data_IF_844637950145
#
_entry.id   IF_844637950145
#
_cell.length_a   1.000
_cell.length_b   1.000
_cell.length_c   1.000
_cell.angle_alpha   90.00
_cell.angle_beta   90.00
_cell.angle_gamma   90.00
#
_symmetry.space_group_name_H-M   'P 1'
#
loop_
_entity.id
_entity.type
_entity.pdbx_description
1 polymer ?
#
# COMPACT_ATOMS: atom_id res chain seq x y z
N UNK A 1 -51.34 -59.56 9.79
CA UNK A 1 -49.64 -59.17 9.36
C UNK A 1 -49.50 -58.15 10.03
N UNK A 2 -49.40 -57.88 11.54
CA UNK A 2 -47.68 -57.88 12.17
C UNK A 2 -46.95 -56.49 11.85
N UNK A 3 -46.51 -55.71 12.30
CA UNK A 3 -46.73 -55.59 13.86
C UNK A 3 -45.40 -54.31 14.58
N UNK A 4 -46.10 -53.66 15.53
CA UNK A 4 -45.89 -52.19 15.76
C UNK A 4 -43.96 -52.55 16.78
N UNK A 5 -42.73 -52.27 15.96
CA UNK A 5 -41.64 -51.89 16.70
C UNK A 5 -41.12 -50.53 17.13
N UNK A 6 -41.43 -50.00 17.96
CA UNK A 6 -40.51 -48.65 18.96
C UNK A 6 -39.17 -49.97 19.44
N UNK A 7 -38.35 -48.86 19.16
CA UNK A 7 -37.15 -49.38 19.73
C UNK A 7 -36.02 -48.07 20.25
N UNK A 8 -36.07 -47.56 21.37
CA UNK A 8 -35.53 -46.57 22.17
C UNK A 8 -33.99 -47.31 22.76
N UNK A 9 -32.82 -46.20 22.51
CA UNK A 9 -32.12 -46.43 24.00
C UNK A 9 -30.88 -47.22 23.30
N UNK A 10 -29.67 -47.01 22.88
CA UNK A 10 -27.96 -47.33 23.45
C UNK A 10 -27.13 -46.53 23.04
N UNK A 11 -26.26 -45.79 24.04
CA UNK A 11 -26.08 -45.36 25.43
C UNK A 11 -24.77 -44.52 25.45
N UNK A 12 -24.93 -43.25 26.23
CA UNK A 12 -24.12 -42.29 27.15
C UNK A 12 -22.93 -42.86 27.35
N UNK A 13 -21.78 -42.51 27.42
CA UNK A 13 -20.67 -43.27 28.13
C UNK A 13 -19.42 -42.28 27.65
N UNK A 14 -19.78 -40.66 28.06
CA UNK A 14 -18.72 -40.44 29.42
C UNK A 14 -16.89 -40.88 29.59
N UNK A 15 -16.20 -39.80 29.22
CA UNK A 15 -15.13 -39.66 29.95
C UNK A 15 -14.52 -38.44 28.96
N UNK A 16 -14.71 -37.44 29.48
CA UNK A 16 -13.89 -36.71 30.93
C UNK A 16 -12.88 -36.90 31.46
N UNK A 17 -11.61 -36.51 30.43
CA UNK A 17 -10.21 -35.97 31.40
C UNK A 17 -10.20 -34.72 31.57
N UNK A 18 -10.05 -34.56 32.77
CA UNK A 18 -10.02 -33.52 33.41
C UNK A 18 -8.25 -32.93 33.92
N UNK A 19 -8.52 -31.67 33.48
CA UNK A 19 -7.30 -31.20 34.42
C UNK A 19 -6.00 -31.56 34.89
N UNK A 20 -4.89 -30.87 34.47
CA UNK A 20 -3.63 -30.42 35.35
C UNK A 20 -2.99 -28.97 34.52
N UNK A 21 -3.51 -28.08 34.72
CA UNK A 21 -2.46 -27.09 36.23
C UNK A 21 -1.00 -27.09 35.24
N UNK A 22 -0.43 -25.99 35.48
CA UNK A 22 -0.51 -24.59 35.44
C UNK A 22 1.13 -23.88 35.71
N UNK A 23 1.00 -22.41 35.39
CA UNK A 23 2.03 -21.52 35.91
C UNK A 23 2.50 -21.18 33.81
N UNK A 24 2.25 -19.76 33.66
CA UNK A 24 2.14 -18.71 34.03
C UNK A 24 1.62 -17.28 33.43
N UNK A 25 0.67 -16.84 33.61
CA UNK A 25 0.12 -15.63 32.90
C UNK A 25 0.95 -14.40 33.88
N UNK A 26 1.56 -14.40 33.26
CA UNK A 26 2.22 -12.59 33.71
C UNK A 26 1.58 -11.59 33.72
N UNK A 27 0.83 -10.79 34.45
CA UNK A 27 -0.13 -9.63 34.27
C UNK A 27 0.54 -8.63 34.26
N UNK A 28 1.11 -8.12 32.94
CA UNK A 28 1.56 -6.62 33.04
C UNK A 28 0.75 -5.91 32.97
N UNK A 29 0.93 -5.07 34.56
CA UNK A 29 -0.02 -3.81 34.70
C UNK A 29 0.67 -2.30 33.76
N UNK A 30 -0.11 -2.53 33.09
CA UNK A 30 -0.67 -1.17 32.26
C UNK A 30 -0.72 0.13 33.24
N UNK A 31 0.41 0.67 33.20
CA UNK A 31 0.23 2.17 34.16
C UNK A 31 -0.17 2.94 33.45
N UNK A 32 -1.33 3.75 33.43
CA UNK A 32 -2.03 4.78 32.89
C UNK A 32 -0.86 6.08 32.33
N UNK A 33 -0.87 5.75 30.92
CA UNK A 33 0.29 6.93 30.21
C UNK A 33 -0.68 7.93 30.32
N UNK A 34 0.33 9.05 30.82
CA UNK A 34 -0.56 10.41 31.20
C UNK A 34 -0.67 11.28 29.31
N UNK A 35 -1.68 11.50 29.47
CA UNK A 35 -1.92 12.45 27.89
C UNK A 35 -0.91 13.30 27.53
N UNK A 36 -0.17 13.14 26.48
CA UNK A 36 0.59 14.57 25.58
C UNK A 36 -0.46 14.95 24.81
N UNK A 37 -1.22 16.09 24.86
CA UNK A 37 -1.43 17.08 24.23
C UNK A 37 -0.89 18.18 24.48
N UNK A 38 -0.99 19.08 23.95
CA UNK A 38 -0.60 20.35 24.08
C UNK A 38 1.38 20.37 23.81
N UNK A 39 1.35 20.69 22.31
CA UNK A 39 2.88 21.01 21.91
C UNK A 39 3.14 21.41 20.57
N UNK A 40 1.91 22.42 20.02
CA UNK A 40 1.78 22.80 18.57
C UNK A 40 1.31 24.26 18.73
N UNK A 41 1.49 24.84 19.90
CA UNK A 41 0.78 26.31 19.64
C UNK A 41 2.31 27.30 20.36
N UNK A 42 3.41 27.37 19.54
CA UNK A 42 4.31 28.13 19.96
C UNK A 42 5.62 28.38 18.50
N UNK A 43 4.87 28.57 17.58
CA UNK A 43 5.67 28.84 15.92
C UNK A 43 5.28 29.56 15.20
N UNK A 44 4.32 30.80 15.33
CA UNK A 44 3.30 31.22 14.45
C UNK A 44 3.32 32.59 15.34
N UNK A 45 4.54 33.12 16.26
CA UNK A 45 4.62 34.64 16.57
C UNK A 45 5.92 35.19 15.49
N UNK A 46 6.11 36.06 14.45
CA UNK A 46 7.08 36.75 13.83
C UNK A 46 6.21 37.96 13.38
N UNK A 47 5.99 38.88 14.00
CA UNK A 47 6.56 40.37 14.29
C UNK A 47 6.85 40.93 12.95
N UNK A 48 6.11 41.33 12.27
CA UNK A 48 6.57 42.43 10.95
C UNK A 48 7.59 43.27 11.22
N UNK A 49 8.54 43.61 11.50
CA UNK A 49 9.74 44.24 11.25
C UNK A 49 9.75 45.21 10.20
N UNK A 50 9.24 46.28 9.83
CA UNK A 50 8.98 47.22 8.87
C UNK A 50 11.07 47.57 9.14
N UNK A 51 11.63 47.94 8.17
CA UNK A 51 13.29 48.32 7.92
C UNK A 51 13.04 49.01 6.38
N UNK A 52 13.17 50.26 6.55
CA UNK A 52 12.98 51.63 5.93
C UNK A 52 14.59 51.74 5.84
N UNK A 53 15.40 51.35 4.79
CA UNK A 53 16.45 51.62 4.31
C UNK A 53 16.75 52.48 3.09
N UNK A 54 17.38 54.12 3.13
CA UNK A 54 17.45 54.84 2.75
C UNK A 54 18.24 54.77 1.44
N UNK A 55 18.11 55.11 0.73
CA UNK A 55 18.66 55.68 -1.06
C UNK A 55 20.17 56.51 -0.12
N UNK A 56 21.37 55.73 -0.68
CA UNK A 56 22.02 56.91 -0.75
C UNK A 56 23.18 56.25 -2.28
N UNK A 57 23.43 57.32 -2.99
CA UNK A 57 24.08 57.08 -4.34
C UNK A 57 26.09 57.14 -3.61
N UNK A 58 26.98 56.11 -4.11
CA UNK A 58 28.44 56.27 -4.39
C UNK A 58 28.80 55.66 -5.22
N UNK A 59 29.38 55.90 -6.79
CA UNK A 59 30.55 55.90 -7.27
C UNK A 59 31.68 54.81 -7.08
N UNK A 60 31.51 53.95 -7.75
CA UNK A 60 33.26 53.70 -8.57
C UNK A 60 33.65 52.50 -8.92
N UNK A 61 34.50 52.59 -9.62
CA UNK A 61 34.94 51.59 -11.18
C UNK A 61 35.44 50.15 -10.72
N UNK A 62 35.26 49.26 -10.92
CA UNK A 62 36.30 48.19 -11.53
C UNK A 62 37.40 47.76 -10.94
N UNK A 63 36.79 46.24 -10.07
CA UNK A 63 37.72 44.78 -10.70
C UNK A 63 37.39 43.86 -10.26
N UNK A 64 37.79 42.94 -10.95
CA UNK A 64 37.32 41.73 -11.75
C UNK A 64 36.61 40.76 -10.74
N UNK A 65 35.71 40.63 -10.51
CA UNK A 65 35.44 39.27 -9.61
C UNK A 65 35.29 38.27 -10.53
N UNK A 66 35.92 37.35 -9.99
CA UNK A 66 36.08 35.86 -10.17
C UNK A 66 34.28 35.50 -10.48
N UNK A 67 33.66 35.09 -11.70
CA UNK A 67 32.35 34.99 -11.31
C UNK A 67 32.30 33.08 -10.86
N UNK A 68 32.32 33.44 -9.64
CA UNK A 68 32.24 32.15 -8.62
C UNK A 68 30.61 31.97 -8.98
N UNK A 69 30.36 30.71 -9.80
CA UNK A 69 29.30 29.96 -9.58
C UNK A 69 28.20 30.14 -8.65
N UNK A 70 27.56 30.96 -8.54
CA UNK A 70 26.18 31.18 -7.63
C UNK A 70 25.37 29.79 -8.64
N UNK A 71 25.68 28.66 -7.74
CA UNK A 71 24.24 27.66 -8.35
C UNK A 71 23.50 28.61 -7.36
N UNK A 72 22.50 29.40 -8.28
CA UNK A 72 20.97 29.27 -6.94
C UNK A 72 20.05 28.45 -6.77
N UNK A 73 20.73 27.66 -6.28
CA UNK A 73 19.70 26.41 -5.26
C UNK A 73 18.69 26.68 -4.40
N UNK A 74 17.88 26.86 -5.43
CA UNK A 74 16.40 27.25 -4.72
C UNK A 74 16.28 26.19 -3.68
N UNK A 75 15.25 26.88 -2.60
CA UNK A 75 15.07 25.73 -1.35
C UNK A 75 14.15 24.27 -1.68
N UNK A 76 13.72 24.90 -3.11
CA UNK A 76 13.36 23.40 -3.92
C UNK A 76 14.54 22.75 -4.21
N UNK A 77 15.55 22.66 -4.91
CA UNK A 77 16.81 22.05 -5.01
C UNK A 77 17.08 21.53 -3.53
N UNK A 78 17.47 22.29 -2.49
CA UNK A 78 18.08 21.65 -1.27
C UNK A 78 17.06 20.58 -0.53
N UNK A 79 15.38 20.54 -1.16
CA UNK A 79 14.75 19.68 -0.26
C UNK A 79 14.73 18.76 -1.66
N UNK A 80 15.00 18.88 -2.50
CA UNK A 80 14.66 18.39 -3.72
C UNK A 80 13.72 18.51 -4.35
N UNK A 81 12.98 19.14 -5.26
CA UNK A 81 12.16 19.98 -6.37
C UNK A 81 10.80 18.83 -6.24
N UNK A 82 11.40 17.58 -6.28
CA UNK A 82 10.25 16.54 -5.94
C UNK A 82 9.27 16.51 -4.71
N UNK A 83 9.96 16.78 -3.62
CA UNK A 83 9.58 15.99 -2.79
C UNK A 83 8.36 17.38 -2.19
N UNK A 84 8.02 18.21 -2.15
CA UNK A 84 7.21 19.48 -1.79
C UNK A 84 6.05 19.39 -2.73
N UNK A 85 5.84 18.31 -3.56
CA UNK A 85 4.62 17.40 -4.21
C UNK A 85 3.31 19.07 -4.22
N UNK A 86 2.63 18.99 -5.89
CA UNK A 86 1.32 19.03 -6.26
C UNK A 86 0.33 17.74 -6.69
N UNK A 87 1.32 16.84 -7.32
CA UNK A 87 0.52 15.68 -8.32
C UNK A 87 -0.07 14.73 -7.14
N UNK A 88 -0.07 14.39 -5.36
CA UNK A 88 -0.50 13.66 -4.70
C UNK A 88 -1.88 13.27 -4.50
N UNK A 89 -2.37 14.85 -4.12
CA UNK A 89 -3.80 14.36 -4.22
C UNK A 89 -4.28 14.55 -5.56
N UNK A 90 -4.05 14.72 -6.86
CA UNK A 90 -4.31 14.35 -7.72
C UNK A 90 -3.98 12.74 -8.23
N UNK A 91 -3.35 12.27 -7.67
CA UNK A 91 -3.18 10.68 -7.61
C UNK A 91 -4.69 9.82 -6.78
N UNK A 92 -4.37 10.41 -5.74
CA UNK A 92 -5.84 9.64 -5.50
C UNK A 92 -6.97 10.12 -5.67
N UNK A 93 -7.01 10.98 -6.20
CA UNK A 93 -8.26 11.18 -6.80
C UNK A 93 -8.87 10.59 -7.91
N UNK A 94 -7.68 10.45 -9.01
CA UNK A 94 -7.75 9.80 -9.67
C UNK A 94 -7.42 8.36 -9.70
N UNK A 95 -7.33 7.84 -8.69
CA UNK A 95 -7.15 6.17 -8.32
C UNK A 95 -8.84 5.71 -7.92
N UNK A 96 -9.17 7.07 -7.11
CA UNK A 96 -10.68 6.80 -6.43
C UNK A 96 -11.80 6.68 -7.71
N UNK A 97 -11.60 7.19 -8.88
CA UNK A 97 -12.15 7.57 -9.80
C UNK A 97 -11.77 6.57 -10.94
N UNK A 98 -10.57 6.09 -11.76
CA UNK A 98 -10.75 4.81 -12.46
C UNK A 98 -10.37 3.98 -11.95
N UNK A 99 -10.52 3.81 -10.75
CA UNK A 99 -10.23 2.28 -9.93
C UNK A 99 -9.11 1.83 -9.71
N UNK A 100 -8.46 1.68 -11.18
CA UNK A 100 -7.38 0.74 -11.80
C UNK A 100 -6.10 2.00 -12.03
N UNK A 101 -4.61 2.21 -11.86
CA UNK A 101 -4.08 2.57 -12.23
C UNK A 101 -2.98 2.16 -13.06
N UNK A 102 -1.82 2.09 -13.73
CA UNK A 102 -0.68 1.68 -14.09
C UNK A 102 0.24 3.03 -14.01
N UNK A 103 0.72 3.12 -13.27
CA UNK A 103 2.22 3.98 -11.95
C UNK A 103 3.79 3.61 -13.32
N UNK A 104 4.46 4.43 -13.82
CA UNK A 104 5.72 4.59 -14.54
C UNK A 104 6.82 4.99 -12.86
N UNK A 105 7.87 4.07 -12.77
CA UNK A 105 8.62 4.08 -11.51
C UNK A 105 9.93 5.12 -11.98
N UNK A 106 10.77 5.90 -11.15
CA UNK A 106 12.02 6.24 -11.27
C UNK A 106 12.75 5.30 -11.18
N UNK A 107 14.03 4.60 -11.60
CA UNK A 107 14.33 3.32 -11.44
C UNK A 107 15.16 3.12 -9.81
N UNK A 108 15.55 4.48 -9.66
CA UNK A 108 15.97 5.45 -8.58
C UNK A 108 15.07 4.36 -6.98
N UNK A 109 13.88 4.04 -6.84
CA UNK A 109 12.96 3.94 -6.57
C UNK A 109 12.63 4.50 -5.42
N UNK A 110 11.75 4.81 -4.04
CA UNK A 110 11.52 5.48 -3.00
C UNK A 110 10.25 6.46 -3.25
N UNK A 111 9.80 6.65 -4.74
CA UNK A 111 8.48 6.85 -4.58
C UNK A 111 7.42 6.57 -4.82
N UNK A 112 7.20 4.97 -4.85
CA UNK A 112 6.28 4.24 -4.53
C UNK A 112 5.84 4.11 -3.37
N UNK A 113 6.56 4.49 -2.41
CA UNK A 113 6.65 4.46 -0.94
C UNK A 113 5.51 5.53 -0.38
N UNK A 114 5.66 6.75 -1.08
CA UNK A 114 5.30 8.12 -1.04
C UNK A 114 3.66 8.23 -1.42
N UNK A 115 3.27 6.86 -2.55
CA UNK A 115 1.71 7.19 -2.80
C UNK A 115 1.21 6.04 -2.13
N UNK A 116 2.00 4.69 -1.92
CA UNK A 116 1.52 3.89 -0.66
C UNK A 116 1.13 4.39 0.53
N UNK A 117 1.95 5.53 0.97
CA UNK A 117 1.46 6.57 2.39
C UNK A 117 0.75 7.37 2.43
N UNK A 118 0.74 7.95 1.17
CA UNK A 118 -0.49 8.66 0.53
C UNK A 118 -1.93 7.69 0.71
N UNK A 119 -1.81 6.87 0.09
CA UNK A 119 -3.31 6.24 0.36
C UNK A 119 -3.21 5.60 1.72
N UNK A 120 -2.50 5.36 2.28
CA UNK A 120 -2.82 5.12 3.76
C UNK A 120 -3.13 5.95 4.49
N UNK A 121 -2.89 7.31 3.97
CA UNK A 121 -3.33 8.46 5.05
C UNK A 121 -4.91 8.78 4.79
N UNK A 122 -5.53 8.41 3.32
CA UNK A 122 -6.69 8.35 3.23
C UNK A 122 -7.52 7.27 3.72
N UNK A 123 -6.97 6.40 3.97
CA UNK A 123 -7.49 5.36 4.96
C UNK A 123 -7.76 4.48 4.04
N UNK A 124 -6.87 3.51 3.10
CA UNK A 124 -6.76 2.26 2.55
C UNK A 124 -5.98 1.62 3.27
N UNK A 125 -6.38 -0.13 3.38
CA UNK A 125 -5.26 -0.61 3.61
C UNK A 125 -4.36 -1.18 2.74
N UNK A 126 -3.08 -0.96 2.51
CA UNK A 126 -2.41 -1.33 1.66
C UNK A 126 -1.54 -3.01 1.54
N UNK A 127 -1.98 -3.23 0.46
CA UNK A 127 -1.34 -4.90 0.08
C UNK A 127 -0.44 -4.96 -0.87
N UNK A 128 0.83 -4.67 -0.64
CA UNK A 128 1.90 -5.05 -1.51
C UNK A 128 2.13 -6.43 -2.46
N UNK A 129 2.05 -6.69 -3.42
CA UNK A 129 2.33 -8.07 -4.17
C UNK A 129 3.13 -7.51 -5.42
N UNK A 130 3.74 -8.95 -5.80
CA UNK A 130 5.02 -8.54 -6.57
C UNK A 130 4.48 -9.79 -7.67
N UNK A 131 4.28 -8.97 -9.05
CA UNK A 131 3.74 -9.74 -10.15
C UNK A 131 4.64 -10.73 -10.73
N UNK A 132 5.51 -11.00 -10.39
CA UNK A 132 6.37 -12.20 -11.04
C UNK A 132 6.41 -13.46 -9.58
N UNK A 133 5.88 -13.15 -8.73
CA UNK A 133 5.55 -14.46 -7.45
C UNK A 133 3.88 -15.08 -7.72
N UNK A 134 3.09 -13.97 -8.35
CA UNK A 134 1.83 -14.17 -7.94
C UNK A 134 0.98 -15.11 -8.91
N UNK A 135 1.92 -15.91 -10.07
CA UNK A 135 1.36 -16.66 -11.06
C UNK A 135 0.12 -15.97 -11.86
N UNK A 136 -1.01 -16.58 -11.95
CA UNK A 136 -1.89 -16.42 -12.20
C UNK A 136 -2.99 -15.33 -11.63
N UNK A 137 -3.15 -14.07 -11.79
CA UNK A 137 -4.23 -13.13 -10.30
C UNK A 137 -5.21 -13.34 -10.40
N UNK A 138 -5.91 -13.64 -11.47
CA UNK A 138 -7.09 -14.14 -11.16
C UNK A 138 -7.48 -15.67 -10.20
N UNK A 139 -6.74 -16.48 -10.14
CA UNK A 139 -6.89 -17.57 -9.06
C UNK A 139 -6.16 -17.20 -7.82
N UNK A 140 -4.87 -16.53 -7.63
CA UNK A 140 -4.39 -16.44 -6.58
C UNK A 140 -5.15 -15.58 -5.79
N UNK A 141 -5.73 -14.37 -6.69
CA UNK A 141 -6.27 -13.19 -5.56
C UNK A 141 -8.08 -13.95 -4.94
N UNK A 142 -8.33 -14.55 -5.76
CA UNK A 142 -9.89 -14.40 -5.72
C UNK A 142 -10.22 -16.16 -5.43
N UNK A 143 -9.50 -16.44 -6.14
CA UNK A 143 -10.11 -18.42 -5.94
C UNK A 143 -8.98 -19.06 -4.69
N UNK A 144 -9.77 -19.92 -4.05
CA UNK A 144 -8.98 -20.63 -3.73
C UNK A 144 -8.26 -21.58 -4.70
N UNK A 145 -6.58 -21.58 -3.89
CA UNK A 145 -5.58 -22.03 -5.12
C UNK A 145 -4.59 -23.14 -4.41
N UNK A 146 -4.23 -24.33 -4.79
CA UNK A 146 -3.49 -25.40 -4.31
C UNK A 146 -1.67 -24.26 -4.68
N UNK A 147 -1.16 -24.25 -3.10
CA UNK A 147 0.05 -24.14 -3.38
C UNK A 147 1.34 -25.24 -2.64
N UNK A 148 2.01 -25.27 -3.56
CA UNK A 148 2.88 -26.88 -3.28
C UNK A 148 4.14 -26.36 -2.52
N UNK A 149 4.25 -26.90 -1.46
CA UNK A 149 5.91 -26.21 -0.60
C UNK A 149 6.79 -27.27 -1.37
N UNK A 150 8.51 -26.52 -0.65
CA UNK A 150 9.56 -27.41 -1.52
C UNK A 150 9.31 -28.53 -0.91
N UNK A 151 9.11 -30.12 -1.54
CA UNK A 151 9.19 -31.37 -0.71
C UNK A 151 10.10 -31.69 -0.27
N UNK A 152 11.86 -31.10 -0.31
CA UNK A 152 12.98 -31.60 0.07
C UNK A 152 13.49 -32.67 -0.17
N UNK A 153 12.72 -33.66 -0.95
CA UNK A 153 13.23 -35.16 -1.11
C UNK A 153 12.61 -36.03 0.37
N UNK A 154 12.33 -35.25 1.32
CA UNK A 154 11.64 -36.27 2.38
C UNK A 154 10.46 -36.29 2.65
N UNK A 155 9.75 -35.44 2.24
CA UNK A 155 8.40 -35.70 2.27
C UNK A 155 7.45 -35.81 0.79
N UNK A 156 6.32 -36.22 1.27
CA UNK A 156 5.20 -36.29 -0.31
C UNK A 156 5.12 -35.03 -1.19
N UNK A 157 4.58 -35.22 -2.66
CA UNK A 157 4.34 -33.81 -2.75
C UNK A 157 2.67 -33.40 -2.25
N UNK A 158 3.25 -32.61 -0.96
CA UNK A 158 1.80 -31.99 -0.72
C UNK A 158 1.06 -30.50 -1.09
N UNK A 159 0.00 -31.16 -1.47
CA UNK A 159 -0.87 -29.16 -1.78
C UNK A 159 -1.93 -28.59 -0.41
N UNK A 160 -1.12 -27.87 -0.04
CA UNK A 160 -2.47 -26.54 0.90
C UNK A 160 -2.80 -25.86 -0.46
N UNK A 161 -4.24 -25.54 0.91
CA UNK A 161 -5.06 -25.07 -0.31
C UNK A 161 -4.85 -23.79 0.47
N UNK A 162 -4.91 -22.40 -0.13
CA UNK A 162 -4.92 -21.26 0.70
C UNK A 162 -5.94 -20.22 -0.18
N UNK A 163 -6.82 -19.81 0.92
CA UNK A 163 -8.30 -19.34 0.66
C UNK A 163 -7.37 -17.43 -0.70
N UNK A 164 -8.37 -17.28 -1.12
CA UNK A 164 -8.35 -16.34 -2.43
C UNK A 164 -7.14 -14.98 -1.74
N UNK A 165 -6.25 -14.32 -1.78
CA UNK A 165 -6.04 -13.69 -0.77
C UNK A 165 -6.55 -12.35 -0.74
N UNK A 166 -6.64 -11.34 -1.38
CA UNK A 166 -7.73 -10.64 -1.68
C UNK A 166 -9.13 -10.67 -0.44
N UNK A 167 -9.77 -11.96 -0.85
CA UNK A 167 -10.68 -11.88 -0.24
C UNK A 167 -10.65 -12.50 1.50
N UNK A 168 -9.64 -12.88 2.10
CA UNK A 168 -8.96 -12.76 3.11
C UNK A 168 -8.52 -11.84 3.84
N UNK A 169 -7.68 -10.97 2.45
CA UNK A 169 -7.77 -9.36 3.50
C UNK A 169 -8.69 -8.61 3.30
N UNK A 170 -9.64 -8.59 2.56
CA UNK A 170 -10.92 -7.93 2.92
C UNK A 170 -11.79 -7.97 3.99
N UNK A 171 -11.97 -9.73 4.23
CA UNK A 171 -12.25 -9.72 6.08
C UNK A 171 -11.81 -9.67 6.81
N UNK A 172 -10.69 -9.44 6.64
CA UNK A 172 -9.89 -9.31 8.29
C UNK A 172 -9.48 -7.48 8.01
N UNK A 173 -10.02 -6.75 7.15
CA UNK A 173 -9.81 -5.03 7.41
C UNK A 173 -10.20 -4.57 8.57
N UNK A 174 -9.55 -3.49 8.92
CA UNK A 174 -10.00 -3.09 10.43
C UNK A 174 -11.43 -2.33 10.02
N UNK A 175 -11.80 -2.33 10.72
CA UNK A 175 -13.43 -1.28 10.63
C UNK A 175 -12.48 0.36 10.64
N UNK A 176 -13.38 1.01 9.74
CA UNK A 176 -12.81 2.80 9.47
C UNK A 176 -11.83 2.41 8.72
N UNK A 177 -11.47 1.77 7.90
CA UNK A 177 -10.69 1.79 6.85
C UNK A 177 -11.63 1.74 5.24
N UNK A 178 -11.58 2.06 4.20
CA UNK A 178 -12.08 2.60 2.81
C UNK A 178 -12.10 1.12 2.20
N UNK A 179 -11.11 0.53 2.22
CA UNK A 179 -11.18 -1.15 1.50
C UNK A 179 -9.89 -1.19 1.08
N UNK A 180 -9.27 -2.48 0.36
CA UNK A 180 -7.99 -2.51 0.00
C UNK A 180 -7.33 -1.68 -1.50
N UNK A 181 -6.35 -1.37 -1.40
CA UNK A 181 -5.90 -1.24 -1.97
C UNK A 181 -4.05 -2.15 -2.66
N UNK A 182 -4.26 -2.62 -3.51
CA UNK A 182 -3.02 -3.36 -3.83
C UNK A 182 -2.41 -2.94 -4.95
N UNK A 183 -0.96 -2.60 -4.65
CA UNK A 183 0.10 -2.38 -4.96
C UNK A 183 0.53 -3.17 -5.64
N UNK A 184 0.71 -3.72 -6.52
CA UNK A 184 1.94 -4.41 -7.72
C UNK A 184 2.98 -4.23 -8.11
N UNK A 185 3.89 -4.53 -7.92
CA UNK A 185 5.11 -4.13 -8.20
C UNK A 185 5.96 -5.23 -9.28
N UNK A 186 6.82 -4.20 -10.42
CA UNK A 186 6.71 -5.10 -11.57
C UNK A 186 5.75 -5.28 -12.41
N UNK A 187 4.84 -4.90 -12.08
CA UNK A 187 3.68 -5.47 -13.25
C UNK A 187 3.72 -5.55 -14.36
N UNK A 188 4.97 -5.02 -15.10
CA UNK A 188 5.30 -5.07 -16.66
C UNK A 188 5.56 -6.42 -17.01
N UNK A 189 5.65 -7.28 -16.38
CA UNK A 189 5.71 -8.81 -16.17
C UNK A 189 4.22 -9.54 -17.20
N UNK A 190 3.33 -9.14 -16.59
CA UNK A 190 2.03 -9.08 -16.92
C UNK A 190 1.38 -9.32 -17.82
N UNK A 191 0.74 -10.01 -18.44
CA UNK A 191 -0.38 -10.26 -20.02
C UNK A 191 -1.32 -9.11 -19.42
N UNK A 192 -1.43 -9.00 -20.98
CA UNK A 192 -3.06 -8.14 -21.83
C UNK A 192 -4.29 -8.35 -21.11
N UNK A 193 -3.95 -10.36 -20.89
CA UNK A 193 -5.18 -10.63 -20.07
C UNK A 193 -5.26 -10.20 -18.86
N UNK A 194 -4.25 -10.46 -18.20
CA UNK A 194 -4.03 -10.47 -16.63
C UNK A 194 -4.00 -8.72 -16.23
N UNK A 195 -4.04 -7.75 -17.11
CA UNK A 195 -3.78 -6.62 -17.03
C UNK A 195 -5.68 -6.22 -17.00
N UNK A 196 -5.80 -7.22 -17.87
CA UNK A 196 -7.34 -6.37 -18.02
C UNK A 196 -7.96 -7.09 -17.13
N UNK A 197 -7.82 -8.32 -15.91
CA UNK A 197 -8.53 -8.88 -15.43
C UNK A 197 -8.54 -8.02 -13.83
N UNK A 198 -6.92 -7.66 -13.72
CA UNK A 198 -6.72 -6.26 -12.65
C UNK A 198 -7.82 -5.08 -13.00
N UNK A 199 -8.05 -4.37 -14.18
CA UNK A 199 -8.78 -3.49 -14.49
C UNK A 199 -10.73 -3.68 -14.23
N UNK A 200 -11.24 -5.22 -14.70
CA UNK A 200 -12.29 -5.53 -14.53
C UNK A 200 -12.63 -6.10 -12.51
N UNK A 201 -11.28 -6.41 -11.84
CA UNK A 201 -11.84 -6.72 -10.72
C UNK A 201 -11.72 -5.20 -10.39
N UNK A 202 -10.86 -4.07 -10.48
CA UNK A 202 -11.21 -3.30 -8.99
C UNK A 202 -12.67 -1.65 -9.97
N UNK A 203 -13.17 -2.63 -11.19
CA UNK A 203 -14.84 -2.29 -11.86
C UNK A 203 -15.59 -3.24 -10.98
N UNK A 204 -15.61 -3.84 -10.37
CA UNK A 204 -16.27 -5.20 -9.78
C UNK A 204 -16.62 -4.91 -8.22
N UNK A 205 -15.38 -4.90 -7.80
CA UNK A 205 -15.16 -4.51 -6.36
C UNK A 205 -14.56 -2.67 -5.86
N UNK A 206 -15.53 -1.95 -5.84
CA UNK A 206 -15.42 -0.93 -5.39
C UNK A 206 -14.58 -0.55 -4.25
N UNK A 207 -14.10 -1.37 -3.16
CA UNK A 207 -13.52 -1.73 -2.19
C UNK A 207 -12.36 -2.05 -2.21
N UNK A 208 -12.22 -2.28 -3.82
CA UNK A 208 -10.96 -2.71 -4.41
C UNK A 208 -10.30 -1.25 -5.11
N UNK A 209 -9.03 -1.16 -5.06
CA UNK A 209 -7.92 -0.43 -5.76
C UNK A 209 -7.27 -0.80 -6.35
N UNK A 210 -6.42 -0.71 -7.33
CA UNK A 210 -5.30 -1.59 -8.22
C UNK A 210 -4.33 -0.41 -8.46
N UNK A 211 -2.98 -0.50 -8.40
CA UNK A 211 -1.86 0.42 -8.73
C UNK A 211 -1.07 -0.42 -9.30
N UNK A 212 -0.51 -0.75 -10.74
CA UNK A 212 0.44 -1.32 -11.40
C UNK A 212 1.56 -0.62 -11.85
N UNK A 213 2.78 -1.32 -10.96
CA UNK A 213 4.11 -0.90 -11.58
C UNK A 213 3.96 -1.32 -13.10
N UNK A 214 4.28 -0.49 -13.81
CA UNK A 214 4.01 -0.99 -15.91
C UNK A 214 5.69 -0.80 -16.55
N UNK A 215 6.38 -0.33 -15.78
CA UNK A 215 7.85 0.36 -15.70
C UNK A 215 8.60 1.06 -15.32
N UNK A 216 9.51 1.75 -15.75
CA UNK A 216 10.31 2.81 -15.58
C UNK A 216 10.32 3.93 -15.98
N UNK A 217 10.38 5.19 -15.43
CA UNK A 217 10.30 6.42 -16.17
C UNK A 217 11.26 7.61 -15.85
N UNK A 218 11.88 8.51 -15.82
CA UNK A 218 12.13 9.87 -15.40
C UNK A 218 11.96 10.44 -13.98
N UNK A 219 10.66 10.25 -14.36
CA UNK A 219 9.73 11.31 -12.99
C UNK A 219 8.43 10.03 -12.67
N UNK A 220 7.85 9.91 -11.80
CA UNK A 220 6.56 9.49 -11.59
C UNK A 220 5.46 9.62 -12.08
N UNK A 221 5.35 9.08 -13.03
CA UNK A 221 4.01 9.44 -13.81
C UNK A 221 2.60 8.53 -13.22
N UNK A 222 1.44 8.46 -13.52
CA UNK A 222 0.60 7.66 -13.25
C UNK A 222 -0.88 7.87 -14.85
N UNK A 223 -0.68 6.76 -15.51
CA UNK A 223 -2.69 6.54 -16.66
C UNK A 223 -2.97 5.55 -16.29
N UNK A 224 -4.32 5.76 -16.22
CA UNK A 224 -5.36 4.84 -16.13
C UNK A 224 -4.76 3.32 -16.59
N UNK A 225 -5.27 2.29 -15.97
CA UNK A 225 -4.42 0.79 -16.79
C UNK A 225 -5.07 0.51 -17.79
N UNK A 226 -6.16 1.08 -18.29
CA UNK A 226 -6.45 0.47 -19.21
C UNK A 226 -5.77 1.01 -20.52
N UNK A 227 -5.23 1.85 -20.21
CA UNK A 227 -4.56 2.37 -21.24
C UNK A 227 -3.22 1.67 -21.75
N UNK A 228 -2.91 1.46 -21.16
CA UNK A 228 -1.78 -0.23 -20.96
C UNK A 228 -2.10 -1.30 -21.60
N UNK A 229 -3.36 -1.67 -21.60
CA UNK A 229 -3.73 -2.85 -22.19
C UNK A 229 -3.71 -2.80 -23.72
N UNK A 230 -3.95 -1.79 -23.85
CA UNK A 230 -4.16 -1.00 -25.44
C UNK A 230 -3.35 -0.93 -26.10
N UNK A 231 -2.06 -0.20 -25.72
CA UNK A 231 -1.01 0.02 -26.23
C UNK A 231 0.00 -1.30 -26.63
N UNK A 232 0.31 -1.97 -25.57
CA UNK A 232 1.69 -2.93 -25.58
C UNK A 232 1.74 -3.65 -26.91
N UNK A 233 2.65 -3.61 -27.88
CA UNK A 233 3.18 -4.89 -28.67
C UNK A 233 3.48 -5.87 -28.04
N UNK A 234 2.75 -7.13 -28.42
CA UNK A 234 3.51 -8.31 -27.95
C UNK A 234 4.92 -8.66 -28.49
#
# INVERSE_FOLDING_TARGET
MAQSCSSTCISTLVCSYTQRETSSVQKSVCRPQKALAARDQAMFSSSARNLKATASSRSSMGSQHKQGATCALGLFDLIGGDLLRPNLGTFIKQLEKEGSLGMLTPPEGGFEGRFANTARREGWHIMNLNARGLGDPQAYLTKVHGVRPPPLGKQPIQRFYEPGLLNSVLEAVPEGKKGVCLIIQEAFVLTKTELSYLVVLAQTTPNVKVVCEMGYGRMAEWKPLRAYVDVRPL
#
